data_IF_190719778811
#
_entry.id   IF_190719778811
#
_cell.length_a   1.000
_cell.length_b   1.000
_cell.length_c   1.000
_cell.angle_alpha   90.00
_cell.angle_beta   90.00
_cell.angle_gamma   90.00
#
_symmetry.space_group_name_H-M   'P 1'
#
loop_
_entity.id
_entity.type
_entity.pdbx_description
1 polymer ?
#
# COMPACT_ATOMS: atom_id res chain seq x y z
N UNK A 1 -22.69 -7.15 -6.77
CA UNK A 1 -22.30 -5.69 -6.83
C UNK A 1 -20.88 -5.50 -5.57
N UNK A 2 -20.33 -6.53 -4.79
CA UNK A 2 -19.31 -6.55 -4.24
C UNK A 2 -17.47 -6.25 -5.16
N UNK A 3 -17.09 -5.20 -4.87
CA UNK A 3 -15.63 -4.73 -5.42
C UNK A 3 -16.59 -4.49 -6.97
N UNK A 4 -17.48 -3.72 -6.72
CA UNK A 4 -17.76 -2.65 -8.04
C UNK A 4 -17.37 -1.55 -8.33
N UNK A 5 -17.03 -0.91 -9.66
CA UNK A 5 -17.37 0.73 -9.92
C UNK A 5 -18.89 0.39 -10.33
N UNK A 6 -19.52 1.89 -9.59
CA UNK A 6 -20.71 1.92 -9.81
C UNK A 6 -21.28 3.82 -9.97
N UNK A 7 -22.12 3.78 -11.48
CA UNK A 7 -22.76 5.20 -11.68
C UNK A 7 -24.04 5.23 -11.55
N UNK A 8 -24.05 6.32 -10.50
CA UNK A 8 -25.62 6.59 -10.11
C UNK A 8 -25.88 7.91 -10.60
N UNK A 9 -26.92 8.35 -10.90
CA UNK A 9 -28.07 9.44 -10.73
C UNK A 9 -27.66 10.67 -9.46
N UNK A 10 -26.94 11.42 -9.26
CA UNK A 10 -27.05 12.42 -7.67
C UNK A 10 -28.15 12.74 -7.43
N UNK A 11 -29.31 12.46 -8.19
CA UNK A 11 -30.60 13.50 -7.12
C UNK A 11 -31.34 11.83 -6.93
N UNK A 12 -31.88 10.63 -7.73
CA UNK A 12 -32.19 9.93 -7.56
C UNK A 12 -31.87 8.26 -7.23
N UNK A 13 -30.65 8.52 -7.17
CA UNK A 13 -29.40 7.12 -6.60
C UNK A 13 -29.80 6.33 -7.55
N UNK A 14 -30.52 6.44 -8.42
CA UNK A 14 -30.91 5.66 -9.79
C UNK A 14 -29.61 4.94 -10.25
N UNK A 15 -29.13 3.79 -10.77
CA UNK A 15 -28.05 3.09 -11.33
C UNK A 15 -28.02 3.30 -13.33
N UNK A 16 -27.27 3.93 -13.26
CA UNK A 16 -26.89 4.20 -14.66
C UNK A 16 -26.00 2.97 -15.49
N UNK A 17 -24.94 2.68 -14.68
CA UNK A 17 -24.26 1.45 -15.13
C UNK A 17 -23.49 1.22 -13.96
N UNK A 18 -22.42 -0.24 -13.89
CA UNK A 18 -21.39 -0.16 -12.90
C UNK A 18 -20.51 -1.43 -13.58
N UNK A 19 -19.68 -1.49 -13.30
CA UNK A 19 -18.85 -2.62 -13.55
C UNK A 19 -18.18 -3.51 -12.63
N UNK A 20 -18.12 -5.06 -12.25
CA UNK A 20 -17.68 -5.44 -11.22
C UNK A 20 -16.41 -5.64 -11.81
N UNK A 21 -15.02 -5.25 -10.70
CA UNK A 21 -13.74 -5.34 -11.08
C UNK A 21 -13.26 -6.76 -10.44
N UNK A 22 -13.57 -7.06 -9.23
CA UNK A 22 -13.37 -8.58 -8.54
C UNK A 22 -14.62 -9.28 -8.63
N UNK A 23 -14.97 -10.33 -9.09
CA UNK A 23 -15.85 -11.50 -8.87
C UNK A 23 -15.64 -12.40 -7.79
N UNK A 24 -16.63 -12.20 -7.18
CA UNK A 24 -16.40 -13.30 -6.00
C UNK A 24 -15.47 -12.97 -5.24
N UNK A 25 -15.20 -12.02 -4.67
CA UNK A 25 -13.75 -11.24 -3.40
C UNK A 25 -13.76 -11.85 -2.49
N UNK A 26 -12.38 -12.71 -2.39
CA UNK A 26 -12.12 -13.63 -1.69
C UNK A 26 -10.68 -12.72 -0.75
N UNK A 27 -10.05 -11.75 -1.42
CA UNK A 27 -8.81 -11.11 -1.36
C UNK A 27 -8.55 -9.73 -0.84
N UNK A 28 -9.41 -8.68 -0.13
CA UNK A 28 -9.76 -8.03 0.51
C UNK A 28 -8.88 -6.95 -0.11
N UNK A 29 -9.11 -6.99 -1.86
CA UNK A 29 -9.35 -5.71 -2.95
C UNK A 29 -9.85 -4.41 -2.91
N UNK A 30 -10.53 -4.04 -1.88
CA UNK A 30 -11.23 -3.29 -1.66
C UNK A 30 -10.93 -1.86 -2.92
N UNK A 31 -12.36 -1.43 -3.40
CA UNK A 31 -11.51 -0.04 -4.46
C UNK A 31 -12.05 1.16 -3.60
N UNK A 32 -10.59 1.12 -2.78
CA UNK A 32 -10.81 2.22 -2.02
C UNK A 32 -10.14 3.27 -2.07
N UNK A 33 -9.88 3.56 -3.21
CA UNK A 33 -9.48 5.08 -3.93
C UNK A 33 -10.74 5.28 -4.51
N UNK A 34 -10.26 6.75 -4.23
CA UNK A 34 -11.13 7.93 -5.25
C UNK A 34 -10.86 7.73 -6.76
N UNK A 35 -12.08 7.31 -7.57
CA UNK A 35 -12.03 7.76 -9.10
C UNK A 35 -11.41 8.64 -9.99
N UNK A 36 -11.04 9.02 -10.64
CA UNK A 36 -9.96 10.12 -11.38
C UNK A 36 -11.33 10.34 -12.25
N UNK A 37 -11.93 11.20 -12.24
CA UNK A 37 -12.47 12.41 -13.51
C UNK A 37 -11.24 12.28 -14.25
N UNK A 38 -11.56 12.16 -15.76
CA UNK A 38 -10.20 12.53 -16.93
C UNK A 38 -10.95 12.82 -18.22
N UNK A 39 -10.68 14.18 -18.73
CA UNK A 39 -10.98 13.79 -20.21
C UNK A 39 -9.67 13.82 -21.16
N UNK A 40 -9.57 12.87 -21.80
CA UNK A 40 -8.80 12.42 -22.76
C UNK A 40 -8.70 11.93 -24.32
N UNK A 41 -7.86 11.45 -25.11
CA UNK A 41 -7.73 11.30 -26.55
C UNK A 41 -7.37 10.14 -26.82
N UNK A 42 -7.84 9.06 -27.02
CA UNK A 42 -7.45 7.75 -27.79
C UNK A 42 -7.66 7.49 -28.94
N UNK A 43 -6.97 7.21 -29.80
CA UNK A 43 -6.84 7.68 -31.36
C UNK A 43 -7.74 8.59 -32.04
N UNK A 44 -7.25 9.50 -31.22
CA UNK A 44 -8.02 10.80 -32.07
C UNK A 44 -9.39 10.78 -31.63
N UNK A 45 -9.70 10.10 -30.89
CA UNK A 45 -11.73 10.08 -30.34
C UNK A 45 -11.26 10.53 -29.11
N UNK A 46 -11.76 11.93 -28.61
CA UNK A 46 -12.32 12.42 -27.23
C UNK A 46 -12.78 11.28 -26.52
N UNK A 47 -12.62 11.05 -24.91
CA UNK A 47 -13.95 10.02 -24.20
C UNK A 47 -13.49 10.91 -22.80
N UNK A 48 -14.88 11.10 -22.27
CA UNK A 48 -14.98 11.35 -21.08
C UNK A 48 -15.04 10.21 -20.11
N UNK A 49 -14.11 9.80 -19.65
CA UNK A 49 -13.24 8.74 -18.99
C UNK A 49 -13.37 9.32 -17.55
N UNK A 50 -13.40 7.73 -16.73
CA UNK A 50 -13.10 7.62 -15.45
C UNK A 50 -11.89 6.17 -15.15
N UNK A 51 -11.22 6.86 -14.04
CA UNK A 51 -9.81 5.81 -13.97
C UNK A 51 -9.32 5.49 -12.91
N UNK A 52 -9.82 4.35 -12.46
CA UNK A 52 -9.98 3.84 -10.91
C UNK A 52 -8.87 3.12 -10.80
N UNK A 53 -7.61 3.47 -9.98
CA UNK A 53 -6.68 2.91 -9.51
C UNK A 53 -7.14 1.87 -8.16
N UNK A 54 -6.17 0.87 -8.16
CA UNK A 54 -6.71 -0.87 -7.40
C UNK A 54 -5.70 -1.05 -6.59
N UNK A 55 -6.06 -1.73 -5.56
CA UNK A 55 -4.91 -2.85 -5.12
C UNK A 55 -4.54 -3.47 -5.46
N UNK A 56 -4.81 -4.01 -7.01
CA UNK A 56 -4.53 -5.08 -7.77
C UNK A 56 -3.35 -4.61 -8.81
N UNK A 57 -3.37 -3.06 -8.17
CA UNK A 57 -2.67 -2.32 -9.18
C UNK A 57 -2.48 -2.48 -10.82
N UNK A 58 -3.79 -2.51 -11.02
CA UNK A 58 -4.48 -1.96 -12.45
C UNK A 58 -4.91 -0.56 -12.14
N UNK A 59 -5.25 -0.09 -13.60
CA UNK A 59 -5.40 1.43 -13.22
C UNK A 59 -6.74 1.09 -14.56
N UNK A 60 -8.27 0.42 -14.13
CA UNK A 60 -9.25 0.26 -14.94
C UNK A 60 -9.75 1.47 -15.69
N UNK A 61 -10.25 1.87 -16.97
CA UNK A 61 -10.52 2.64 -17.45
C UNK A 61 -11.37 3.05 -18.23
N UNK A 62 -13.00 3.42 -17.92
CA UNK A 62 -13.80 3.39 -18.47
C UNK A 62 -14.52 4.79 -19.08
N UNK A 63 -15.02 4.95 -20.30
CA UNK A 63 -16.18 6.12 -20.56
C UNK A 63 -16.95 6.13 -19.69
N UNK A 64 -16.95 7.75 -18.93
CA UNK A 64 -17.50 7.34 -16.97
C UNK A 64 -18.95 7.83 -17.91
N UNK A 65 -19.56 8.08 -19.11
CA UNK A 65 -20.57 8.49 -19.41
C UNK A 65 -22.01 6.96 -19.34
N UNK A 66 -20.86 6.03 -20.45
CA UNK A 66 -21.44 4.67 -20.63
C UNK A 66 -21.43 3.83 -19.87
N UNK A 67 -19.93 3.67 -19.31
CA UNK A 67 -19.68 2.50 -18.83
C UNK A 67 -19.16 1.58 -19.56
N UNK A 68 -18.57 1.70 -21.13
CA UNK A 68 -17.81 1.12 -21.48
C UNK A 68 -16.41 1.17 -20.97
N UNK A 69 -15.63 0.04 -21.03
CA UNK A 69 -14.14 -0.09 -20.98
C UNK A 69 -13.61 0.59 -22.31
N UNK A 70 -12.33 1.82 -21.57
CA UNK A 70 -11.64 2.15 -23.14
C UNK A 70 -10.93 1.31 -23.63
N UNK A 71 -9.90 0.13 -22.94
CA UNK A 71 -9.78 -0.82 -23.54
C UNK A 71 -10.20 -2.03 -23.14
N UNK A 72 -9.75 -3.27 -24.22
CA UNK A 72 -10.53 -4.77 -23.73
C UNK A 72 -10.09 -4.26 -22.38
N UNK A 73 -11.18 -5.25 -21.66
CA UNK A 73 -10.43 -6.31 -20.22
C UNK A 73 -11.14 -7.85 -20.36
N UNK A 74 -10.31 -8.29 -20.19
CA UNK A 74 -10.29 -9.64 -20.69
C UNK A 74 -10.72 -10.72 -19.90
N UNK A 75 -11.52 -11.70 -19.58
CA UNK A 75 -12.09 -12.58 -18.36
C UNK A 75 -10.62 -13.79 -18.68
N UNK A 76 -9.77 -13.79 -17.52
CA UNK A 76 -8.43 -14.81 -17.57
C UNK A 76 -9.13 -15.66 -16.76
N UNK A 77 -8.54 -17.38 -16.69
CA UNK A 77 -8.88 -18.05 -15.84
C UNK A 77 -7.43 -18.14 -14.67
N UNK A 78 -8.14 -18.14 -13.07
CA UNK A 78 -7.79 -17.64 -12.21
C UNK A 78 -7.48 -18.92 -11.25
N UNK A 79 -6.63 -19.14 -10.57
CA UNK A 79 -6.17 -20.20 -9.26
C UNK A 79 -7.77 -20.55 -8.82
N UNK A 80 -8.18 -22.36 -8.64
CA UNK A 80 -9.46 -22.06 -7.45
C UNK A 80 -9.52 -22.88 -5.91
N UNK A 81 -10.28 -22.75 -5.80
CA UNK A 81 -10.14 -23.00 -4.04
C UNK A 81 -10.24 -24.25 -3.98
N UNK A 82 -9.57 -24.86 -3.12
CA UNK A 82 -9.40 -26.36 -2.49
C UNK A 82 -10.29 -26.28 -1.10
N UNK A 83 -10.23 -25.12 -0.60
CA UNK A 83 -11.37 -25.06 0.94
C UNK A 83 -12.76 -25.42 0.60
N UNK A 84 -12.76 -26.12 1.56
CA UNK A 84 -13.77 -27.28 1.50
C UNK A 84 -15.43 -26.41 1.43
N UNK A 85 -16.13 -26.15 0.55
CA UNK A 85 -17.48 -25.52 0.30
C UNK A 85 -17.37 -24.05 0.38
N UNK A 86 -16.28 -23.49 0.12
CA UNK A 86 -15.47 -22.13 -0.35
C UNK A 86 -16.37 -22.04 -2.03
N UNK A 87 -16.32 -21.13 -2.43
CA UNK A 87 -17.21 -20.79 -4.31
C UNK A 87 -15.70 -19.76 -4.36
N UNK A 88 -15.42 -20.27 -5.68
CA UNK A 88 -14.59 -19.23 -6.47
C UNK A 88 -15.12 -18.51 -7.92
N UNK A 89 -15.02 -17.69 -8.18
CA UNK A 89 -14.81 -17.04 -9.52
C UNK A 89 -14.43 -17.84 -10.76
N UNK A 90 -14.64 -18.15 -11.95
CA UNK A 90 -13.55 -19.52 -12.66
C UNK A 90 -12.65 -18.29 -13.22
N UNK A 91 -12.97 -16.70 -13.53
CA UNK A 91 -12.07 -16.31 -14.33
C UNK A 91 -12.18 -14.69 -13.60
N UNK A 92 -11.21 -13.71 -13.93
CA UNK A 92 -11.06 -12.34 -13.74
C UNK A 92 -10.92 -11.27 -14.47
N UNK A 93 -11.75 -10.43 -14.38
CA UNK A 93 -11.25 -9.17 -15.44
C UNK A 93 -9.27 -8.90 -15.21
N UNK A 94 -9.00 -8.71 -16.76
CA UNK A 94 -7.86 -7.99 -16.95
C UNK A 94 -7.94 -7.55 -17.68
N UNK A 95 -7.76 -5.88 -17.24
CA UNK A 95 -7.18 -5.01 -18.32
C UNK A 95 -6.21 -5.29 -19.06
N UNK A 96 -6.25 -4.39 -20.39
CA UNK A 96 -5.20 -5.29 -21.01
C UNK A 96 -4.39 -3.98 -21.11
N UNK A 97 -4.89 -2.47 -20.93
CA UNK A 97 -4.65 -1.25 -21.37
C UNK A 97 -4.69 -0.26 -19.85
N UNK A 98 -3.97 0.65 -19.02
CA UNK A 98 -2.39 0.35 -19.37
C UNK A 98 -1.83 -1.06 -18.58
N UNK A 99 -0.53 -1.07 -18.51
CA UNK A 99 -0.12 -2.82 -18.09
C UNK A 99 -0.26 -2.47 -16.35
N UNK A 100 -0.01 -3.61 -15.58
CA UNK A 100 -0.10 -3.23 -14.58
C UNK A 100 1.32 -2.19 -14.11
N UNK A 101 0.99 -1.23 -12.70
CA UNK A 101 2.14 -0.71 -12.27
C UNK A 101 2.99 -1.04 -10.68
N UNK A 102 2.35 -2.08 -10.71
CA UNK A 102 3.22 -2.90 -9.67
C UNK A 102 2.98 -4.38 -9.53
N UNK A 103 3.66 -5.06 -8.59
CA UNK A 103 3.39 -6.52 -8.55
C UNK A 103 2.45 -6.97 -8.48
N UNK A 104 2.03 -8.11 -8.90
CA UNK A 104 0.95 -8.82 -9.17
C UNK A 104 0.89 -10.51 -8.78
N UNK A 105 1.91 -11.14 -8.26
CA UNK A 105 2.03 -12.36 -8.04
C UNK A 105 3.54 -12.28 -7.35
N UNK A 106 3.70 -13.79 -6.63
CA UNK A 106 5.00 -13.79 -6.05
C UNK A 106 5.31 -15.62 -6.16
N UNK A 107 6.71 -15.12 -7.05
CA UNK A 107 7.44 -15.84 -7.12
C UNK A 107 8.83 -16.71 -6.32
N UNK A 108 9.22 -17.61 -6.82
CA UNK A 108 10.82 -17.33 -5.96
C UNK A 108 11.82 -16.52 -6.55
N UNK A 109 11.60 -15.73 -7.90
CA UNK A 109 12.50 -15.11 -8.46
C UNK A 109 12.22 -13.55 -8.07
N UNK A 110 11.28 -13.35 -7.26
CA UNK A 110 11.27 -12.19 -6.37
C UNK A 110 11.38 -12.17 -5.29
N UNK A 111 11.76 -12.99 -4.31
CA UNK A 111 12.60 -13.14 -3.59
C UNK A 111 14.00 -12.54 -3.35
N UNK A 112 13.98 -11.90 -1.97
CA UNK A 112 14.94 -10.97 -1.52
C UNK A 112 16.51 -11.70 -2.03
N UNK A 113 17.38 -11.05 -2.81
CA UNK A 113 18.33 -11.56 -3.22
C UNK A 113 19.58 -11.29 -3.10
N UNK A 114 19.69 -9.97 -2.12
CA UNK A 114 21.04 -9.31 -2.03
C UNK A 114 22.39 -10.64 -1.70
N UNK A 115 21.85 -11.23 -1.05
CA UNK A 115 23.05 -12.01 -0.94
C UNK A 115 22.74 -13.72 -1.26
N UNK A 116 23.46 -14.70 -1.34
CA UNK A 116 22.92 -16.09 -2.21
C UNK A 116 22.34 -16.85 -0.30
N UNK A 117 23.24 -16.37 0.39
CA UNK A 117 22.70 -16.54 2.50
C UNK A 117 20.85 -16.55 1.99
N UNK A 118 20.90 -14.67 2.35
CA UNK A 118 19.20 -14.17 2.18
C UNK A 118 18.29 -14.54 1.41
N UNK A 119 18.56 -15.58 0.23
CA UNK A 119 18.06 -15.85 -1.19
C UNK A 119 17.57 -17.14 -0.51
N UNK A 120 17.87 -18.36 -0.17
CA UNK A 120 18.05 -19.27 0.42
C UNK A 120 17.36 -19.15 2.00
N UNK A 121 17.44 -18.51 2.66
CA UNK A 121 16.61 -18.44 4.01
C UNK A 121 15.53 -17.59 3.43
N UNK A 122 15.41 -16.66 2.35
CA UNK A 122 14.21 -16.84 2.12
C UNK A 122 12.87 -17.67 1.05
N UNK A 123 13.61 -18.88 0.58
CA UNK A 123 13.48 -20.19 -0.07
C UNK A 123 12.71 -20.91 1.30
N UNK A 124 13.47 -20.76 2.15
CA UNK A 124 12.90 -22.01 3.82
C UNK A 124 11.72 -21.11 4.48
N UNK A 125 11.93 -20.06 4.19
CA UNK A 125 10.35 -19.38 4.65
C UNK A 125 9.17 -19.73 3.93
N UNK A 126 9.42 -19.27 2.27
CA UNK A 126 8.44 -20.05 1.64
C UNK A 126 8.09 -20.93 1.25
N UNK A 127 9.02 -22.05 1.38
CA UNK A 127 8.65 -22.69 1.28
C UNK A 127 7.10 -23.87 1.87
N UNK A 128 7.06 -23.16 3.27
CA UNK A 128 5.64 -23.34 3.69
C UNK A 128 4.48 -22.40 3.30
N UNK A 129 4.75 -22.10 2.48
CA UNK A 129 3.42 -21.18 1.94
C UNK A 129 3.09 -21.84 0.40
N UNK A 130 2.04 -21.43 0.23
CA UNK A 130 1.43 -21.65 -1.28
C UNK A 130 1.69 -20.39 -1.98
N UNK A 131 2.49 -20.26 -3.46
CA UNK A 131 2.75 -19.06 -4.09
C UNK A 131 2.10 -19.18 -5.58
N UNK A 132 1.95 -17.86 -5.33
CA UNK A 132 0.87 -17.75 -6.99
C UNK A 132 0.94 -16.59 -7.74
N UNK A 133 -0.21 -16.04 -8.28
CA UNK A 133 -0.61 -14.79 -8.70
C UNK A 133 -1.34 -14.14 -7.71
N UNK A 134 -1.87 -13.13 -8.12
CA UNK A 134 -2.80 -12.35 -6.96
C UNK A 134 -4.52 -12.76 -6.74
N UNK A 135 -4.52 -13.19 -7.94
CA UNK A 135 -5.98 -14.07 -7.42
C UNK A 135 -5.78 -15.56 -6.68
N UNK A 136 -4.56 -15.88 -6.15
CA UNK A 136 -4.25 -16.71 -5.46
C UNK A 136 -5.20 -17.36 -4.62
N UNK A 137 -6.17 -18.24 -4.18
CA UNK A 137 -6.97 -18.54 -2.82
C UNK A 137 -6.57 -18.62 -1.92
N UNK A 138 -7.27 -18.22 -0.29
CA UNK A 138 -6.65 -19.12 0.76
C UNK A 138 -6.75 -20.25 0.65
N UNK A 139 -5.62 -20.97 1.49
CA UNK A 139 -5.50 -22.59 2.07
C UNK A 139 -6.34 -22.86 3.72
N UNK A 140 -7.16 -24.11 3.86
CA UNK A 140 -7.02 -24.56 4.98
C UNK A 140 -5.18 -24.84 5.48
N UNK A 141 -5.18 -24.06 6.34
CA UNK A 141 -3.60 -24.18 7.18
C UNK A 141 -3.69 -25.38 7.49
N UNK A 142 -2.07 -26.09 7.19
CA UNK A 142 -2.18 -27.22 7.53
C UNK A 142 -0.48 -27.07 8.68
N UNK A 143 -0.30 -28.01 9.87
CA UNK A 143 1.09 -27.60 10.57
C UNK A 143 2.14 -28.38 9.44
N UNK A 144 2.44 -29.00 8.78
CA UNK A 144 3.33 -29.28 8.04
C UNK A 144 3.11 -28.69 6.71
N UNK A 145 1.96 -27.93 6.34
CA UNK A 145 2.29 -27.31 4.94
C UNK A 145 1.33 -27.43 4.04
N UNK A 146 0.63 -26.48 3.06
CA UNK A 146 0.79 -25.05 3.13
C UNK A 146 0.45 -24.54 4.21
N UNK A 147 0.88 -22.94 5.11
CA UNK A 147 -0.16 -22.53 6.32
C UNK A 147 -0.26 -21.73 6.06
N UNK A 148 -0.58 -21.56 4.64
CA UNK A 148 -0.99 -19.91 4.02
C UNK A 148 -0.87 -19.76 2.97
N UNK A 149 -1.83 -19.23 1.64
CA UNK A 149 -1.48 -18.98 0.32
C UNK A 149 -0.52 -17.20 0.88
N UNK A 150 0.34 -16.98 -0.11
CA UNK A 150 1.00 -16.04 0.40
C UNK A 150 0.79 -15.18 -1.32
N UNK A 151 -0.20 -13.86 -1.45
CA UNK A 151 -0.74 -12.86 -1.79
C UNK A 151 -0.28 -11.45 -1.98
N UNK A 152 -0.45 -10.76 -2.84
CA UNK A 152 0.27 -9.37 -3.07
C UNK A 152 -0.85 -8.76 -3.15
N UNK A 153 -0.62 -7.32 -2.89
CA UNK A 153 -2.00 -6.15 -2.72
C UNK A 153 -3.16 -6.59 -2.12
N UNK A 154 -2.91 -7.06 -0.77
CA UNK A 154 -4.93 -6.97 -0.35
C UNK A 154 -4.83 -6.09 0.45
N UNK A 155 -4.55 -6.12 1.95
CA UNK A 155 -4.78 -5.10 2.71
C UNK A 155 -3.63 -4.05 2.76
N UNK A 156 -2.66 -4.08 1.92
CA UNK A 156 -1.42 -3.43 1.60
C UNK A 156 -2.10 -2.86 0.11
N UNK A 157 -3.02 -3.45 -0.36
CA UNK A 157 -2.78 -2.76 -2.17
C UNK A 157 -1.43 -2.32 -2.58
N UNK A 158 -1.60 -2.51 -4.19
CA UNK A 158 -0.87 -1.74 -5.15
C UNK A 158 -0.94 -0.22 -4.72
N UNK A 159 -1.87 0.31 -5.36
CA UNK A 159 -2.57 1.70 -4.50
C UNK A 159 -3.73 1.79 -3.61
N UNK A 160 -4.22 1.65 -2.79
CA UNK A 160 -4.93 1.67 -1.96
C UNK A 160 -5.64 3.08 -1.47
N UNK A 161 -6.15 3.48 -0.14
CA UNK A 161 -7.14 4.82 0.43
C UNK A 161 -6.60 6.17 -0.08
N UNK A 162 -5.36 6.49 -0.44
CA UNK A 162 -4.63 7.61 -0.61
C UNK A 162 -4.92 7.64 -2.10
N UNK A 163 -5.42 7.02 -3.14
CA UNK A 163 -5.48 7.20 -4.58
C UNK A 163 -4.08 7.80 -5.08
N UNK A 164 -4.59 8.11 -6.23
CA UNK A 164 -3.69 9.06 -7.18
C UNK A 164 -4.09 10.11 -8.07
N UNK A 165 -2.94 11.13 -8.62
CA UNK A 165 -3.51 12.38 -9.09
C UNK A 165 -3.59 12.34 -10.81
N UNK A 166 -4.10 13.45 -10.87
CA UNK A 166 -4.37 13.21 -12.59
C UNK A 166 -4.10 14.77 -12.90
N UNK A 167 -2.83 14.84 -14.43
CA UNK A 167 -2.67 16.07 -14.82
C UNK A 167 -3.43 16.35 -16.23
N UNK A 168 -4.70 17.32 -16.26
CA UNK A 168 -5.79 17.51 -17.44
C UNK A 168 -4.68 18.29 -17.98
N UNK A 169 -3.89 18.59 -17.99
CA UNK A 169 -2.53 19.07 -19.12
C UNK A 169 -1.93 18.17 -19.62
N UNK A 170 -1.57 17.03 -19.36
CA UNK A 170 -0.79 15.96 -20.14
C UNK A 170 -1.20 14.87 -20.10
N UNK A 171 -2.59 14.73 -19.60
CA UNK A 171 -3.22 13.50 -19.74
C UNK A 171 -2.61 12.74 -18.83
N UNK A 172 -2.15 13.05 -17.91
CA UNK A 172 -0.90 11.87 -17.00
C UNK A 172 -1.35 11.41 -16.21
N UNK A 173 -1.61 10.37 -15.49
CA UNK A 173 -1.97 9.76 -14.23
C UNK A 173 -0.68 9.15 -13.13
N UNK A 174 -0.35 10.13 -12.18
CA UNK A 174 0.53 9.63 -11.50
C UNK A 174 -0.05 8.60 -10.14
N UNK A 175 0.49 7.61 -10.08
CA UNK A 175 0.49 6.68 -8.98
C UNK A 175 1.32 5.93 -7.86
N UNK A 176 1.01 6.43 -6.97
CA UNK A 176 1.99 5.31 -5.55
C UNK A 176 1.41 3.83 -5.70
N UNK A 177 2.59 3.29 -5.48
CA UNK A 177 2.01 1.88 -5.36
C UNK A 177 3.07 0.80 -4.90
N UNK A 178 2.58 0.23 -3.71
CA UNK A 178 3.61 -0.79 -2.75
C UNK A 178 4.05 -1.99 -3.51
N UNK A 179 5.22 -2.24 -3.39
CA UNK A 179 5.51 -3.83 -4.22
C UNK A 179 6.14 -4.82 -2.95
N UNK A 180 5.66 -4.70 -1.98
CA UNK A 180 6.26 -5.34 -1.15
C UNK A 180 4.88 -6.07 0.53
N UNK A 181 3.60 -5.31 -0.15
CA UNK A 181 2.55 -5.82 0.52
C UNK A 181 1.83 -6.68 0.12
N UNK A 182 2.73 -8.20 1.05
CA UNK A 182 2.62 -9.40 1.05
C UNK A 182 1.51 -9.67 2.28
N UNK A 183 0.41 -10.48 2.15
CA UNK A 183 -0.47 -10.67 3.37
C UNK A 183 -0.81 -12.79 3.28
N UNK A 184 -0.39 -13.35 4.13
CA UNK A 184 -0.66 -14.46 4.12
C UNK A 184 -2.19 -14.84 4.38
N UNK A 185 -2.68 -15.70 3.69
CA UNK A 185 -4.18 -15.71 3.73
C UNK A 185 -4.25 -17.28 4.55
N UNK A 186 -4.21 -17.62 5.48
CA UNK A 186 -4.46 -19.20 6.12
C UNK A 186 -5.68 -19.24 6.25
N UNK A 187 -6.44 -20.65 6.37
CA UNK A 187 -7.65 -20.66 7.60
C UNK A 187 -7.59 -21.83 8.01
N UNK A 188 -8.71 -21.95 9.32
CA UNK A 188 -8.90 -22.41 10.49
C UNK A 188 -9.74 -22.84 11.14
N UNK A 189 -10.63 -23.87 11.52
CA UNK A 189 -11.74 -23.93 12.15
C UNK A 189 -11.64 -23.34 13.07
N UNK A 190 -12.81 -22.31 13.46
CA UNK A 190 -12.37 -21.57 14.86
C UNK A 190 -13.51 -22.29 15.92
N UNK A 191 -12.62 -22.40 17.33
CA UNK A 191 -13.24 -23.17 18.34
C UNK A 191 -14.69 -22.58 18.21
N UNK A 192 -15.38 -24.32 18.75
CA UNK A 192 -17.28 -24.21 18.93
C UNK A 192 -17.63 -23.24 19.49
N UNK A 193 -18.92 -22.38 19.02
CA UNK A 193 -19.56 -21.48 19.24
C UNK A 193 -18.75 -20.45 19.69
N UNK A 194 -17.69 -20.20 18.58
CA UNK A 194 -17.02 -18.88 18.37
C UNK A 194 -18.13 -17.93 17.01
N UNK A 195 -18.07 -18.95 16.00
CA UNK A 195 -18.21 -18.56 14.79
C UNK A 195 -18.97 -19.60 14.10
N UNK A 196 -20.47 -18.86 13.53
CA UNK A 196 -21.12 -19.87 12.18
C UNK A 196 -20.49 -19.60 11.00
N UNK A 197 -18.74 -19.35 11.11
CA UNK A 197 -18.17 -19.57 9.87
C UNK A 197 -17.65 -20.30 9.78
N UNK A 198 -17.30 -21.33 8.78
CA UNK A 198 -16.74 -22.48 9.32
C UNK A 198 -15.31 -22.19 9.07
N UNK A 199 -14.47 -21.29 8.60
CA UNK A 199 -13.28 -20.75 8.76
C UNK A 199 -12.96 -19.59 9.10
N UNK A 200 -12.32 -19.25 10.00
CA UNK A 200 -11.50 -17.88 10.36
C UNK A 200 -9.96 -17.73 9.74
N UNK A 201 -9.74 -16.19 9.63
CA UNK A 201 -8.38 -16.51 9.45
C UNK A 201 -7.01 -16.65 10.58
N UNK A 202 -6.13 -17.79 10.08
CA UNK A 202 -5.18 -17.91 11.05
C UNK A 202 -4.03 -19.24 10.72
N UNK A 203 -3.56 -19.54 11.56
CA UNK A 203 -2.19 -21.12 10.84
C UNK A 203 -2.42 -22.06 12.49
N UNK A 204 -2.27 -23.43 11.27
CA UNK A 204 -2.47 -24.30 12.28
C UNK A 204 -1.30 -24.69 13.56
N UNK A 205 -1.71 -24.85 14.43
CA UNK A 205 -0.97 -25.11 15.42
C UNK A 205 -0.79 -24.44 16.26
N UNK A 206 -1.61 -22.83 16.06
CA UNK A 206 -1.19 -21.84 16.98
C UNK A 206 -2.25 -21.64 17.99
N UNK A 207 -2.23 -21.06 18.80
CA UNK A 207 -3.23 -20.93 19.99
C UNK A 207 -4.71 -20.09 19.44
N UNK A 208 -5.46 -20.06 19.86
CA UNK A 208 -6.85 -19.59 19.15
C UNK A 208 -6.55 -18.14 20.39
N UNK A 209 -6.65 -16.81 19.74
CA UNK A 209 -7.03 -15.93 20.38
C UNK A 209 -7.76 -15.05 19.40
N UNK A 210 -8.54 -14.31 20.18
CA UNK A 210 -9.50 -13.25 19.96
C UNK A 210 -8.72 -11.53 19.26
N UNK A 211 -8.65 -11.59 18.21
CA UNK A 211 -8.12 -9.94 18.28
C UNK A 211 -8.92 -9.27 18.03
N UNK A 212 -8.70 -8.00 18.97
CA UNK A 212 -10.16 -6.79 18.96
C UNK A 212 -8.63 -5.91 17.84
N UNK A 213 -9.51 -5.01 17.48
CA UNK A 213 -9.07 -4.55 16.28
C UNK A 213 -8.79 -3.29 17.56
N UNK A 214 -7.82 -1.77 17.13
CA UNK A 214 -7.94 -0.50 17.65
C UNK A 214 -9.22 -0.04 17.04
N UNK A 215 -9.88 0.29 18.00
CA UNK A 215 -11.15 1.38 18.04
C UNK A 215 -12.20 0.22 17.14
N UNK A 216 -12.74 -0.73 17.46
CA UNK A 216 -13.55 -2.06 17.04
C UNK A 216 -14.10 -1.78 18.42
N UNK A 217 -15.63 -1.86 18.36
CA UNK A 217 -16.46 -1.84 18.99
C UNK A 217 -16.39 -0.75 20.17
N UNK A 218 -15.43 0.22 20.30
CA UNK A 218 -15.03 0.80 21.07
C UNK A 218 -14.46 2.39 20.79
N UNK A 219 -14.77 2.98 21.32
CA UNK A 219 -14.70 4.90 21.04
C UNK A 219 -13.09 4.65 21.87
N UNK A 220 -12.22 5.84 21.12
CA UNK A 220 -11.27 6.37 21.48
C UNK A 220 -10.59 6.62 22.65
N UNK A 221 -11.78 6.47 23.91
CA UNK A 221 -12.22 6.70 25.28
C UNK A 221 -12.75 5.58 26.16
N UNK A 222 -13.10 4.85 25.18
CA UNK A 222 -13.13 3.90 25.70
C UNK A 222 -12.29 2.80 26.79
N UNK A 223 -12.73 2.73 28.30
CA UNK A 223 -11.80 1.62 28.54
C UNK A 223 -11.24 0.26 28.17
N UNK A 224 -9.98 0.43 28.28
CA UNK A 224 -9.05 -1.20 27.70
C UNK A 224 -9.58 -1.72 28.43
N UNK A 225 -10.06 -2.79 27.96
CA UNK A 225 -10.09 -4.18 28.89
C UNK A 225 -8.79 -4.81 28.64
N UNK A 226 -8.20 -5.16 29.78
CA UNK A 226 -6.91 -5.46 29.95
C UNK A 226 -6.76 -7.09 28.63
N UNK A 227 -6.15 -6.52 27.70
CA UNK A 227 -5.58 -7.90 27.04
C UNK A 227 -5.35 -9.19 28.10
N UNK A 228 -6.36 -10.15 27.37
CA UNK A 228 -6.75 -11.28 28.39
C UNK A 228 -5.09 -12.28 28.81
N UNK A 229 -4.98 -12.02 30.15
CA UNK A 229 -3.98 -12.58 31.01
C UNK A 229 -4.67 -13.70 31.30
N UNK A 230 -4.20 -15.20 31.36
CA UNK A 230 -4.89 -16.02 31.52
C UNK A 230 -5.60 -15.93 32.89
N UNK A 231 -6.56 -16.59 33.61
CA UNK A 231 -7.48 -16.45 34.78
C UNK A 231 -6.39 -16.30 36.10
N UNK A 232 -6.34 -16.02 36.42
CA UNK A 232 -5.34 -15.72 38.04
C UNK A 232 -4.24 -14.88 38.27
N UNK A 233 -3.71 -13.57 37.49
CA UNK A 233 -2.84 -13.07 37.96
C UNK A 233 -3.70 -11.74 38.47
N UNK A 234 -3.58 -11.15 39.40
CA UNK A 234 -3.61 -9.97 40.17
C UNK A 234 -2.84 -8.67 39.03
N UNK A 235 -3.27 -7.67 38.76
CA UNK A 235 -2.69 -6.65 37.99
C UNK A 235 -0.91 -6.10 38.85
N UNK A 236 -0.05 -5.93 38.21
CA UNK A 236 1.21 -5.42 38.85
C UNK A 236 0.69 -4.01 38.64
N UNK A 237 1.71 -2.95 39.50
CA UNK A 237 1.53 -1.54 39.06
C UNK A 237 2.62 -1.43 38.05
N UNK A 238 2.00 -0.56 36.93
CA UNK A 238 3.07 -0.17 35.87
C UNK A 238 4.09 0.79 36.26
N UNK A 239 5.57 0.56 36.00
CA UNK A 239 6.82 1.15 35.93
C UNK A 239 6.28 2.57 35.43
N UNK A 240 7.10 3.10 36.76
CA UNK A 240 7.10 5.10 36.48
C UNK A 240 8.23 4.97 35.18
N UNK A 241 8.09 6.34 34.25
CA UNK A 241 9.12 6.58 33.56
C UNK A 241 10.56 6.71 34.00
N UNK A 242 11.24 5.71 33.26
CA UNK A 242 12.86 5.69 34.13
C UNK A 242 13.37 4.53 33.04
N UNK A 243 14.66 5.18 32.69
CA UNK A 243 15.50 4.44 31.59
C UNK A 243 15.43 2.66 31.61
N UNK A 244 15.51 2.19 30.52
CA UNK A 244 15.60 1.07 29.99
C UNK A 244 17.43 0.46 29.27
N UNK A 245 18.17 0.41 29.96
CA UNK A 245 19.45 0.15 29.23
C UNK A 245 18.93 -1.28 28.87
N UNK A 246 20.33 -1.81 28.34
CA UNK A 246 20.65 -3.05 27.32
C UNK A 246 19.94 -4.25 27.64
N UNK A 247 19.02 -5.05 27.46
CA UNK A 247 18.84 -6.43 27.73
C UNK A 247 19.31 -7.50 26.96
N UNK A 248 20.19 -8.03 26.84
CA UNK A 248 21.17 -9.26 25.96
C UNK A 248 20.26 -10.51 25.70
N UNK A 249 20.02 -10.46 23.76
CA UNK A 249 19.13 -11.64 23.35
C UNK A 249 19.67 -13.16 23.99
N UNK A 250 19.18 -13.73 24.53
CA UNK A 250 18.77 -15.29 24.38
C UNK A 250 18.55 -15.87 23.72
N UNK A 251 19.64 -17.15 22.56
CA UNK A 251 19.69 -17.41 21.73
C UNK A 251 18.72 -18.31 21.04
N UNK A 252 17.73 -18.27 20.37
CA UNK A 252 17.40 -19.67 19.97
C UNK A 252 15.42 -20.22 19.90
N UNK A 253 14.93 -19.09 19.56
CA UNK A 253 13.13 -19.40 19.65
C UNK A 253 13.35 -18.56 18.65
N UNK A 254 12.02 -18.58 17.60
CA UNK A 254 11.59 -18.22 16.16
C UNK A 254 10.70 -17.34 16.46
N UNK A 255 10.93 -16.28 16.73
CA UNK A 255 9.88 -14.86 17.73
C UNK A 255 8.42 -14.81 16.86
N UNK A 256 7.04 -15.14 17.51
CA UNK A 256 5.97 -15.24 16.70
C UNK A 256 6.00 -13.55 15.90
N UNK A 257 5.36 -13.59 15.23
CA UNK A 257 5.49 -12.29 14.55
C UNK A 257 3.97 -11.49 15.38
N UNK A 258 4.52 -10.36 15.65
CA UNK A 258 3.55 -9.46 16.34
C UNK A 258 2.06 -9.29 15.83
N UNK A 259 1.19 -9.36 16.38
CA UNK A 259 0.14 -9.40 16.02
C UNK A 259 -0.27 -7.61 15.94
N UNK A 260 -0.45 -6.89 14.90
CA UNK A 260 -1.54 -5.54 15.12
C UNK A 260 -1.02 -4.58 14.61
N UNK A 261 -1.64 -3.92 13.72
CA UNK A 261 -1.08 -2.50 13.42
C UNK A 261 -0.74 -1.80 11.82
N UNK A 262 -1.56 -1.41 10.97
CA UNK A 262 -0.55 -1.17 9.80
C UNK A 262 0.75 -0.15 9.49
N UNK A 263 1.29 -0.76 8.99
CA UNK A 263 2.71 -0.59 8.12
C UNK A 263 3.71 -1.48 8.50
N UNK A 264 4.63 -1.63 7.39
CA UNK A 264 5.43 -2.08 7.18
C UNK A 264 6.28 -3.40 7.95
N UNK A 265 6.45 -4.31 7.99
CA UNK A 265 6.78 -5.46 6.64
C UNK A 265 6.17 -6.71 7.04
N UNK A 266 5.56 -7.26 6.25
CA UNK A 266 4.86 -8.70 6.10
C UNK A 266 6.29 -9.72 6.36
N UNK A 267 6.11 -11.00 5.82
CA UNK A 267 6.90 -11.89 6.06
C UNK A 267 8.81 -11.19 5.68
N UNK A 268 9.20 -11.59 6.71
CA UNK A 268 10.63 -11.01 6.77
C UNK A 268 11.91 -12.40 6.66
N UNK A 269 13.09 -11.89 6.51
CA UNK A 269 14.25 -13.07 6.53
C UNK A 269 15.23 -12.27 7.20
N UNK A 270 15.90 -12.62 8.60
CA UNK A 270 16.76 -11.70 9.12
C UNK A 270 16.31 -10.12 9.58
N UNK A 271 14.93 -9.91 9.66
CA UNK A 271 14.57 -8.46 9.52
C UNK A 271 14.60 -7.59 8.42
N UNK A 272 14.72 -8.04 7.29
CA UNK A 272 14.48 -7.61 6.13
C UNK A 272 13.32 -8.00 5.14
N UNK A 273 13.27 -7.70 4.00
CA UNK A 273 11.85 -7.91 3.56
C UNK A 273 11.92 -8.86 2.73
N UNK A 274 10.74 -9.52 2.70
CA UNK A 274 10.92 -11.32 1.87
C UNK A 274 11.29 -11.23 0.57
N UNK A 275 10.56 -10.10 -0.57
CA UNK A 275 10.84 -9.89 -1.72
C UNK A 275 11.76 -8.84 -1.88
N UNK A 276 12.81 -8.81 -2.69
CA UNK A 276 13.47 -8.20 -3.62
C UNK A 276 12.96 -6.67 -3.94
N UNK A 277 13.46 -5.36 -3.90
CA UNK A 277 13.06 -4.05 -4.15
C UNK A 277 12.92 -3.85 -5.94
N UNK A 278 11.96 -2.14 -5.99
CA UNK A 278 11.97 -1.69 -5.23
C UNK A 278 10.60 -2.09 -4.31
N UNK A 279 10.93 -1.68 -3.06
CA UNK A 279 9.54 -1.76 -2.05
C UNK A 279 8.58 -1.04 -2.33
N UNK A 280 8.50 0.23 -2.65
CA UNK A 280 7.37 1.00 -3.04
C UNK A 280 7.89 1.93 -4.06
N UNK A 281 6.79 2.19 -5.18
CA UNK A 281 6.98 3.45 -6.56
C UNK A 281 6.06 4.40 -6.53
N UNK A 282 6.67 5.33 -7.61
CA UNK A 282 5.50 6.45 -7.98
C UNK A 282 5.92 6.13 -9.78
N UNK A 283 4.39 5.86 -10.14
CA UNK A 283 4.15 5.30 -11.52
C UNK A 283 3.46 6.34 -12.58
N UNK A 284 3.83 7.18 -13.80
CA UNK A 284 3.42 7.86 -14.77
C UNK A 284 3.01 7.32 -15.48
N UNK A 285 1.82 7.18 -15.97
CA UNK A 285 0.59 6.88 -16.88
C UNK A 285 0.07 7.24 -17.75
N UNK A 286 0.39 7.27 -19.31
CA UNK A 286 -0.75 8.08 -20.10
C UNK A 286 -2.11 7.62 -20.25
N UNK A 287 -2.84 8.32 -20.46
CA UNK A 287 -4.56 8.05 -20.86
C UNK A 287 -5.29 8.22 -22.06
N UNK A 288 -3.90 8.68 -23.14
CA UNK A 288 -4.02 8.75 -24.32
C UNK A 288 -4.04 7.41 -25.19
N UNK A 289 -2.76 7.20 -24.42
CA UNK A 289 -1.89 5.84 -25.53
C UNK A 289 -2.46 4.52 -24.54
N UNK A 290 -2.31 4.85 -23.07
CA UNK A 290 -2.51 3.64 -22.04
C UNK A 290 -1.11 3.08 -22.21
N UNK A 291 -0.08 3.56 -21.62
CA UNK A 291 1.23 3.19 -21.31
C UNK A 291 1.55 3.68 -20.31
N UNK A 292 3.03 3.04 -19.29
CA UNK A 292 3.61 2.91 -18.07
C UNK A 292 5.01 4.02 -19.06
N UNK A 293 4.70 5.05 -18.73
CA UNK A 293 6.01 6.22 -19.17
C UNK A 293 6.91 5.91 -18.50
N UNK A 294 7.05 5.93 -16.79
CA UNK A 294 8.60 5.77 -16.14
C UNK A 294 7.70 5.28 -14.99
N UNK A 295 8.56 4.34 -13.93
CA UNK A 295 8.25 3.81 -12.80
C UNK A 295 10.00 3.64 -11.87
N UNK A 296 9.50 4.97 -11.27
CA UNK A 296 10.77 4.74 -9.95
C UNK A 296 10.62 4.71 -8.49
N UNK A 297 11.60 3.73 -7.80
CA UNK A 297 11.13 3.92 -6.52
C UNK A 297 10.98 5.39 -5.75
N UNK A 298 9.97 5.28 -4.61
CA UNK A 298 9.49 6.15 -3.89
C UNK A 298 9.51 5.42 -2.60
N UNK A 299 10.32 7.07 -2.28
CA UNK A 299 11.00 6.90 -0.26
C UNK A 299 12.51 6.79 -0.64
N UNK A 300 13.16 6.94 0.82
CA UNK A 300 14.48 6.13 0.64
C UNK A 300 14.82 4.85 0.65
N UNK A 301 16.01 4.15 0.65
CA UNK A 301 15.95 3.26 1.44
C UNK A 301 15.75 3.12 3.09
N UNK A 302 15.11 1.58 3.52
CA UNK A 302 14.95 1.91 4.98
C UNK A 302 15.84 1.42 6.11
N UNK A 303 16.10 2.04 7.18
CA UNK A 303 17.24 1.59 7.99
C UNK A 303 17.42 0.15 8.07
N UNK A 304 16.54 -0.35 8.21
CA UNK A 304 16.52 -1.88 8.27
C UNK A 304 17.46 -2.55 6.93
N UNK A 305 17.36 -1.94 5.93
CA UNK A 305 18.16 -2.40 4.72
C UNK A 305 19.40 -1.89 5.07
N UNK A 306 19.69 -0.32 5.26
CA UNK A 306 20.48 0.53 5.03
C UNK A 306 22.00 0.13 5.98
N UNK A 307 21.46 0.05 7.42
CA UNK A 307 22.20 -0.49 8.27
C UNK A 307 22.25 -2.34 8.89
N UNK A 308 21.78 -3.23 7.68
CA UNK A 308 22.27 -4.81 7.76
C UNK A 308 23.54 -4.94 7.83
N UNK A 309 23.82 -5.81 8.61
CA UNK A 309 25.59 -6.54 8.85
C UNK A 309 25.65 -6.76 7.42
N UNK A 310 24.93 -7.78 6.96
CA UNK A 310 24.96 -8.88 5.77
C UNK A 310 25.11 -8.31 4.59
N UNK A 311 24.64 -6.21 4.44
CA UNK A 311 24.90 -5.86 3.24
C UNK A 311 25.78 -4.82 3.78
N UNK A 312 26.54 -4.50 4.55
CA UNK A 312 27.41 -3.31 4.90
C UNK A 312 28.43 -3.15 3.65
N UNK A 313 28.45 -4.39 3.00
CA UNK A 313 29.99 -4.24 1.84
C UNK A 313 29.12 -4.09 0.39
N UNK A 314 27.94 -3.76 0.43
CA UNK A 314 26.98 -3.98 -0.46
C UNK A 314 26.92 -2.33 -1.03
N UNK A 315 27.01 -2.36 -2.75
CA UNK A 315 26.68 -1.04 -2.84
C UNK A 315 24.79 -1.47 -3.34
N UNK A 316 23.96 -1.07 -2.59
CA UNK A 316 22.65 -0.99 -2.35
C UNK A 316 21.95 0.18 -3.14
N UNK A 317 21.63 0.14 -4.43
CA UNK A 317 20.21 0.99 -5.11
C UNK A 317 19.57 1.75 -3.87
N UNK A 318 18.60 2.69 -3.95
CA UNK A 318 17.70 3.36 -3.68
C UNK A 318 16.40 2.04 -3.41
N UNK A 319 16.14 2.01 -2.86
CA UNK A 319 15.61 0.62 -2.35
C UNK A 319 13.59 1.16 -2.70
N UNK A 320 13.44 2.23 -2.29
CA UNK A 320 12.44 2.55 -2.31
C UNK A 320 11.45 2.33 -1.10
N UNK A 321 10.69 2.86 -0.48
CA UNK A 321 9.99 2.34 0.63
C UNK A 321 8.59 1.72 0.64
N UNK A 322 7.84 0.15 1.27
CA UNK A 322 6.63 0.23 1.22
C UNK A 322 5.53 1.12 2.18
N UNK A 323 5.03 1.11 1.78
CA UNK A 323 3.85 2.03 2.46
C UNK A 323 2.42 2.29 1.33
N UNK A 324 1.70 3.60 1.94
CA UNK A 324 0.41 3.83 1.10
C UNK A 324 0.33 5.27 1.20
N UNK A 325 0.76 6.06 0.47
CA UNK A 325 0.65 7.43 0.48
C UNK A 325 -0.08 8.51 -0.39
N UNK A 326 -0.21 9.27 -0.51
CA UNK A 326 -1.54 10.16 -1.00
C UNK A 326 -0.25 11.56 -1.73
N UNK A 327 -0.60 11.77 -3.07
CA UNK A 327 0.13 12.93 -3.74
C UNK A 327 -0.75 13.81 -4.65
N UNK A 328 0.04 15.12 -4.98
CA UNK A 328 -0.26 16.39 -5.65
C UNK A 328 0.39 15.78 -6.62
N UNK A 329 0.09 16.81 -7.70
CA UNK A 329 0.49 17.07 -8.74
C UNK A 329 0.53 18.61 -8.84
N UNK A 330 1.70 19.72 -9.83
CA UNK A 330 1.76 21.15 -10.16
C UNK A 330 2.25 20.96 -11.81
N UNK A 331 1.87 21.91 -12.22
CA UNK A 331 2.31 22.66 -13.20
C UNK A 331 3.70 21.72 -14.26
N UNK A 332 4.18 21.26 -12.76
CA UNK A 332 5.61 20.80 -13.23
C UNK A 332 6.24 19.71 -12.62
N UNK A 333 5.76 19.69 -11.30
CA UNK A 333 6.05 17.99 -10.11
C UNK A 333 5.20 17.39 -9.83
N UNK A 334 5.35 16.48 -9.43
CA UNK A 334 4.61 15.46 -8.83
C UNK A 334 5.12 15.51 -7.11
N UNK A 335 4.31 15.56 -6.15
CA UNK A 335 4.75 15.83 -4.96
C UNK A 335 3.88 14.58 -3.96
N UNK A 336 4.71 14.11 -2.93
CA UNK A 336 4.09 12.93 -1.74
C UNK A 336 5.91 12.82 -1.11
N UNK A 337 5.17 12.50 0.47
CA UNK A 337 6.32 12.44 1.29
C UNK A 337 6.25 11.12 1.75
N UNK A 338 7.61 10.44 2.65
CA UNK A 338 7.78 9.57 2.44
C UNK A 338 6.88 8.28 3.41
N UNK A 339 6.28 7.28 3.25
CA UNK A 339 5.60 6.59 4.39
C UNK A 339 6.44 5.83 5.73
N UNK A 340 7.89 5.83 5.62
CA UNK A 340 8.54 5.96 6.78
C UNK A 340 9.46 6.55 7.28
N UNK A 341 10.11 6.54 8.42
CA UNK A 341 10.85 7.28 8.38
C UNK A 341 12.31 6.53 8.24
N UNK A 342 13.41 7.46 8.17
CA UNK A 342 14.37 7.07 7.85
C UNK A 342 15.87 8.05 8.46
N UNK A 343 16.78 7.65 9.05
CA UNK A 343 18.10 8.08 9.77
C UNK A 343 19.58 8.06 8.48
N UNK A 344 19.53 8.92 8.11
CA UNK A 344 20.70 9.29 7.07
C UNK A 344 21.91 10.27 7.41
N UNK A 345 23.33 10.42 6.84
CA UNK A 345 23.76 11.20 6.90
C UNK A 345 23.60 12.74 7.15
N UNK A 346 22.39 13.24 5.68
CA UNK A 346 21.71 14.59 5.23
C UNK A 346 20.64 14.67 6.01
N UNK A 347 20.24 13.89 7.02
CA UNK A 347 18.72 13.93 7.47
C UNK A 347 18.93 13.44 9.00
N UNK A 348 18.45 13.73 9.96
CA UNK A 348 18.21 13.40 11.38
C UNK A 348 17.03 12.48 11.16
N UNK A 349 17.03 11.89 12.32
CA UNK A 349 15.66 10.71 12.05
C UNK A 349 14.49 10.97 11.78
N UNK A 350 13.63 10.82 10.59
CA UNK A 350 12.29 11.82 10.48
C UNK A 350 11.88 11.16 8.63
N UNK A 351 10.95 11.75 8.09
CA UNK A 351 11.27 11.10 6.73
C UNK A 351 10.96 12.23 5.86
N UNK A 352 10.80 12.33 4.54
CA UNK A 352 10.65 13.44 3.69
C UNK A 352 9.48 13.51 2.71
N UNK A 353 9.30 14.82 2.41
CA UNK A 353 8.34 15.17 1.66
C UNK A 353 9.10 15.65 -0.15
N UNK A 354 9.04 14.74 -0.70
CA UNK A 354 9.62 14.72 -1.79
C UNK A 354 9.08 15.22 -3.42
N UNK A 355 9.43 15.91 -4.21
CA UNK A 355 9.25 16.51 -5.88
C UNK A 355 10.16 15.49 -6.42
N UNK A 356 9.22 15.23 -7.33
CA UNK A 356 9.60 14.70 -8.83
C UNK A 356 9.58 15.64 -10.30
N UNK A 357 10.14 15.77 -11.27
CA UNK A 357 9.62 15.94 -12.25
C UNK A 357 8.81 14.80 -12.75
N UNK A 358 8.06 15.73 -13.37
CA UNK A 358 6.79 14.55 -13.73
C UNK A 358 7.08 14.06 -15.20
N UNK A 359 8.13 15.22 -16.24
CA UNK A 359 8.12 14.02 -17.45
C UNK A 359 9.15 12.78 -17.07
N UNK A 360 10.16 12.97 -16.72
CA UNK A 360 11.47 11.90 -16.22
C UNK A 360 10.89 11.01 -14.84
N UNK A 361 10.48 11.14 -13.67
CA UNK A 361 10.18 10.82 -12.21
C UNK A 361 11.97 10.69 -11.57
N UNK A 362 12.57 12.05 -12.23
CA UNK A 362 13.56 12.12 -11.42
C UNK A 362 13.79 12.83 -10.15
N UNK A 363 13.81 12.61 -9.15
CA UNK A 363 13.44 13.73 -7.85
C UNK A 363 14.75 14.37 -8.15
N UNK A 364 13.38 15.86 -7.69
CA UNK A 364 14.37 16.94 -8.06
C UNK A 364 14.26 17.56 -6.71
N UNK A 365 13.70 17.52 -5.59
CA UNK A 365 13.90 18.12 -4.29
C UNK A 365 13.09 17.31 -2.82
N UNK A 366 13.66 17.70 -2.13
CA UNK A 366 13.18 16.89 -0.86
C UNK A 366 13.41 18.33 0.41
N UNK A 367 12.21 18.03 1.35
CA UNK A 367 12.35 18.74 2.70
C UNK A 367 11.92 17.92 3.60
N UNK A 368 12.70 18.26 4.97
CA UNK A 368 12.79 17.37 5.85
C UNK A 368 11.13 17.37 6.73
N UNK A 369 10.40 16.47 7.23
CA UNK A 369 9.80 16.10 8.09
C UNK A 369 9.90 15.11 9.57
N UNK A 370 9.53 15.52 10.47
CA UNK A 370 9.58 14.95 12.09
C UNK A 370 9.04 13.27 11.67
N UNK A 371 7.73 13.33 11.01
CA UNK A 371 7.38 12.13 11.03
C UNK A 371 6.59 11.57 9.34
N UNK A 372 6.50 10.59 9.30
CA UNK A 372 5.84 9.76 7.79
C UNK A 372 4.70 10.64 7.92
N UNK A 373 4.73 10.85 6.27
CA UNK A 373 3.00 11.37 5.51
C UNK A 373 2.30 10.39 6.06
N UNK A 374 1.43 11.01 6.81
CA UNK A 374 -0.01 10.38 7.14
C UNK A 374 -1.58 10.38 6.50
N UNK A 375 -1.67 11.55 6.11
CA UNK A 375 -2.77 11.93 4.90
C UNK A 375 -1.99 12.43 3.49
N UNK A 376 -2.95 12.58 2.91
CA UNK A 376 -2.58 13.13 1.59
C UNK A 376 -2.22 14.65 1.37
N UNK A 377 -0.75 15.17 0.72
CA UNK A 377 -0.62 16.88 1.03
C UNK A 377 -1.41 17.37 0.04
N UNK A 378 -1.78 18.80 0.29
CA UNK A 378 -1.98 19.15 -0.59
C UNK A 378 -1.94 21.10 -0.52
N UNK A 379 -1.89 21.54 -1.74
CA UNK A 379 -1.48 23.10 -2.02
C UNK A 379 -2.17 24.39 -2.44
N UNK A 380 -2.25 25.39 -1.55
CA UNK A 380 -2.58 26.72 -1.82
C UNK A 380 -2.67 27.87 -1.45
N UNK A 381 -3.11 29.15 -2.02
CA UNK A 381 -2.45 30.29 -2.69
C UNK A 381 -3.25 31.04 -1.47
N UNK A 382 -1.86 31.74 -0.52
CA UNK A 382 -2.82 32.79 0.36
C UNK A 382 -2.37 34.00 0.36
N UNK A 383 -2.34 35.55 0.26
CA UNK A 383 -1.58 36.82 0.80
C UNK A 383 -0.77 36.19 -0.63
N UNK A 384 -0.56 35.83 -1.52
CA UNK A 384 -0.29 35.69 -3.20
C UNK A 384 1.07 34.92 -2.95
N UNK A 385 1.50 34.10 -1.63
CA UNK A 385 2.11 32.72 -1.20
C UNK A 385 1.80 31.66 -1.83
N UNK A 386 2.16 30.40 -2.31
CA UNK A 386 1.59 29.14 -2.37
C UNK A 386 1.96 28.34 -0.80
N UNK A 387 1.37 27.81 -0.43
CA UNK A 387 1.98 26.80 0.10
C UNK A 387 1.50 25.47 -0.26
N UNK A 388 2.54 24.50 0.34
CA UNK A 388 1.85 23.00 0.87
C UNK A 388 2.08 22.49 1.70
N UNK A 389 0.43 21.85 2.32
CA UNK A 389 -0.01 21.38 3.77
C UNK A 389 0.34 19.67 3.61
N UNK A 390 1.35 19.27 4.60
CA UNK A 390 0.91 17.78 4.75
C UNK A 390 0.43 17.07 5.92
N UNK A 391 0.00 16.36 6.32
CA UNK A 391 0.08 15.57 7.57
C UNK A 391 0.66 14.67 7.98
N UNK A 392 1.47 14.73 9.21
CA UNK A 392 2.44 13.82 9.56
C UNK A 392 2.06 12.88 10.62
N UNK A 393 2.17 12.07 10.95
CA UNK A 393 2.18 10.96 12.05
C UNK A 393 2.62 10.17 12.08
N UNK A 394 2.79 8.96 13.63
CA UNK A 394 3.49 7.53 13.46
C UNK A 394 4.29 7.30 14.09
N UNK A 395 3.62 5.90 14.80
CA UNK A 395 4.79 5.41 16.22
C UNK A 395 4.71 6.50 17.51
N UNK A 396 5.38 6.94 17.68
CA UNK A 396 4.86 7.39 19.36
C UNK A 396 4.69 8.80 18.88
N UNK A 397 4.76 9.49 17.67
CA UNK A 397 4.64 10.94 17.21
C UNK A 397 3.70 11.47 17.31
N UNK A 398 2.90 12.18 18.09
CA UNK A 398 1.17 12.80 17.53
C UNK A 398 1.02 13.23 16.39
N UNK A 399 -0.10 13.36 15.46
CA UNK A 399 -1.04 13.62 14.30
C UNK A 399 -0.60 15.44 14.12
N UNK A 400 0.30 16.08 13.69
CA UNK A 400 0.32 17.41 13.24
C UNK A 400 0.11 17.73 11.80
N UNK A 401 -0.36 18.91 11.64
CA UNK A 401 -0.11 19.40 9.86
C UNK A 401 1.01 20.82 10.09
N UNK A 402 2.19 19.97 8.67
CA UNK A 402 3.17 21.22 8.56
C UNK A 402 2.74 21.84 7.40
N UNK A 403 3.45 23.23 7.00
CA UNK A 403 3.04 23.99 6.44
C UNK A 403 4.59 24.07 5.57
N UNK A 404 4.52 24.31 4.41
CA UNK A 404 5.57 24.41 3.91
C UNK A 404 5.56 25.50 3.16
N UNK A 405 6.24 26.52 2.65
CA UNK A 405 6.58 27.71 1.56
C UNK A 405 7.88 27.94 0.99
N UNK A 406 7.47 28.22 -0.21
CA UNK A 406 9.06 29.11 -0.63
C UNK A 406 9.76 30.24 0.19
N UNK A 407 10.68 30.70 0.17
CA UNK A 407 11.78 31.78 0.89
C UNK A 407 11.09 32.68 0.29
N UNK A 408 10.45 34.10 0.73
CA UNK A 408 10.49 34.99 0.56
C UNK A 408 11.65 35.86 -0.44
N UNK A 409 12.54 35.37 -0.21
CA UNK A 409 13.70 35.77 -1.22
C UNK A 409 13.44 34.61 -2.48
N UNK A 410 12.91 33.74 -2.80
CA UNK A 410 12.51 33.23 -3.93
C UNK A 410 11.29 33.20 -4.39
N UNK A 411 10.34 33.89 -3.67
CA UNK A 411 8.92 33.92 -4.14
C UNK A 411 8.93 34.89 -5.48
N UNK A 412 8.74 34.38 -6.63
CA UNK A 412 8.30 35.64 -7.43
C UNK A 412 7.56 36.50 -7.44
N UNK A 413 7.83 37.73 -7.56
CA UNK A 413 6.18 38.75 -7.49
C UNK A 413 5.18 37.96 -8.36
N UNK A 414 4.18 38.18 -7.79
CA UNK A 414 2.98 37.87 -8.97
C UNK A 414 3.00 39.31 -9.44
N UNK A 415 3.08 39.08 -11.15
CA UNK A 415 2.80 39.95 -11.97
C UNK A 415 1.64 40.44 -12.07
N UNK A 416 1.24 41.49 -11.18
CA UNK A 416 -0.23 42.30 -11.35
C UNK A 416 -0.47 41.93 -12.81
N UNK A 417 -1.35 40.90 -12.86
CA UNK A 417 -2.26 40.75 -14.15
C UNK A 417 -2.61 41.94 -14.73
N UNK A 418 -1.88 42.96 -15.80
CA UNK A 418 -2.70 43.81 -16.75
C UNK A 418 -4.02 43.47 -17.33
N UNK A 419 -4.98 44.00 -17.14
CA UNK A 419 -6.28 44.07 -17.50
C UNK A 419 -6.27 43.47 -19.41
N UNK A 420 -6.37 43.01 -19.84
CA UNK A 420 -6.98 43.11 -21.53
C UNK A 420 -7.83 42.00 -21.30
#
# INVERSE_FOLDING_TARGET
FGDSLVCVDLKTGQRKWHFQIAHHPIWDYDLSSAPLLADITVNGKAIKAVALPTKEAFLYVFDRVTGQPVWPIEERPVPQSDVPGEKTSPTQPFPTRPPAYARQSIGIDDLIDFTPQLREQARQVVSRYRLGPMFLPGVVSKAEGPIAALTIGTTGGGTNWPGSSYDPETHIVYAQAANTGIAPIGLVEPPAGFSDIRYVAGTAGQPFVEREGPGFGSAADAPQRGRGGAPGAAPAPGPAAGGRGAAAAAPGAPGAPPAGGGGGFGLQVQGLPLLKPPYGVLNAINLDRGDLMWQVPHGDTPDVVRNHPLLKDLNIPKTGQQGSVGLFVTKTLVVLGDPSVTTTPEHPRGAMLRAYDKQTGAQVGAVWMPAPQSGSPMTYMANGKQYIIVSVSGGNYSGEYLAFSLPASESRPTTQGGQR
#
